data_IF_393458471439
#
_entry.id   IF_393458471439
#
_cell.length_a   1.000
_cell.length_b   1.000
_cell.length_c   1.000
_cell.angle_alpha   90.00
_cell.angle_beta   90.00
_cell.angle_gamma   90.00
#
_symmetry.space_group_name_H-M   'P 1'
#
loop_
_entity.id
_entity.type
_entity.pdbx_description
1 polymer ?
#
# COMPACT_ATOMS: atom_id res chain seq x y z
N UNK A 1 43.89 -57.41 -70.97
CA UNK A 1 43.48 -57.69 -69.81
C UNK A 1 44.08 -56.69 -68.71
N UNK A 2 43.57 -55.77 -68.36
CA UNK A 2 43.79 -54.72 -67.32
C UNK A 2 41.67 -54.37 -66.52
N UNK A 3 42.16 -54.78 -65.57
CA UNK A 3 40.70 -55.02 -64.60
C UNK A 3 40.72 -53.88 -63.56
N UNK A 4 40.24 -52.73 -64.00
CA UNK A 4 39.22 -52.10 -63.67
C UNK A 4 38.93 -51.71 -62.33
N UNK A 5 39.33 -51.54 -60.54
CA UNK A 5 38.91 -51.60 -59.47
C UNK A 5 37.77 -50.38 -59.28
N UNK A 6 36.87 -50.12 -59.37
CA UNK A 6 35.69 -49.55 -59.05
C UNK A 6 35.83 -49.05 -57.41
N UNK A 7 36.45 -48.05 -56.75
CA UNK A 7 36.46 -47.88 -55.42
C UNK A 7 34.53 -47.28 -55.43
N UNK A 8 34.04 -47.49 -54.64
CA UNK A 8 33.28 -46.74 -54.04
C UNK A 8 33.50 -46.17 -53.05
N UNK A 9 32.85 -44.46 -53.13
CA UNK A 9 33.03 -43.48 -51.70
C UNK A 9 31.62 -43.67 -51.01
N UNK A 10 31.52 -44.34 -49.59
CA UNK A 10 30.07 -44.30 -49.05
C UNK A 10 29.97 -42.63 -47.88
N UNK A 11 29.43 -41.55 -48.38
CA UNK A 11 29.45 -40.83 -47.92
C UNK A 11 28.24 -40.73 -46.88
N UNK A 12 28.79 -41.15 -45.71
CA UNK A 12 28.25 -40.60 -44.54
C UNK A 12 28.04 -39.47 -43.97
N UNK A 13 26.66 -38.85 -44.21
CA UNK A 13 25.80 -37.62 -43.89
C UNK A 13 25.62 -37.54 -42.52
N UNK A 14 26.22 -37.38 -41.09
CA UNK A 14 26.38 -37.15 -40.02
C UNK A 14 25.55 -35.92 -39.62
N UNK A 15 23.91 -36.12 -39.21
CA UNK A 15 22.90 -35.71 -38.88
C UNK A 15 23.55 -34.87 -37.41
N UNK A 16 24.41 -33.53 -37.89
CA UNK A 16 24.18 -32.89 -36.41
C UNK A 16 22.72 -32.27 -35.47
N UNK A 17 22.17 -32.97 -34.65
CA UNK A 17 21.34 -32.52 -34.09
C UNK A 17 21.47 -31.92 -33.34
N UNK A 18 21.64 -30.33 -33.55
CA UNK A 18 21.69 -29.31 -32.71
C UNK A 18 20.57 -28.91 -31.50
N UNK A 19 21.02 -30.04 -30.49
CA UNK A 19 20.72 -29.27 -28.99
C UNK A 19 20.75 -28.17 -28.76
N UNK A 20 19.80 -27.03 -29.47
CA UNK A 20 19.43 -26.06 -28.86
C UNK A 20 19.90 -25.57 -27.15
N UNK A 21 20.45 -25.23 -26.37
CA UNK A 21 20.65 -25.10 -25.38
C UNK A 21 19.61 -24.03 -24.83
N UNK A 22 18.25 -24.73 -24.04
CA UNK A 22 17.46 -23.49 -24.01
C UNK A 22 17.92 -22.53 -22.67
N UNK A 23 18.83 -21.04 -23.17
CA UNK A 23 19.30 -20.80 -21.91
C UNK A 23 18.37 -20.52 -21.01
N UNK A 24 18.00 -20.68 -20.10
CA UNK A 24 17.57 -20.70 -19.01
C UNK A 24 16.76 -18.96 -18.57
N UNK A 25 15.98 -18.50 -19.24
CA UNK A 25 15.57 -17.21 -19.09
C UNK A 25 15.71 -16.65 -18.15
N UNK A 26 16.44 -15.77 -17.36
CA UNK A 26 16.77 -15.25 -16.26
C UNK A 26 15.26 -15.05 -15.27
N UNK A 27 14.87 -15.32 -14.43
CA UNK A 27 13.19 -14.68 -13.54
C UNK A 27 13.33 -13.36 -14.19
N UNK A 28 12.18 -13.15 -14.64
CA UNK A 28 11.26 -11.40 -14.58
C UNK A 28 11.74 -11.16 -13.30
N UNK A 29 12.06 -9.87 -12.92
CA UNK A 29 11.36 -9.01 -11.93
C UNK A 29 10.18 -8.21 -11.56
N UNK A 30 9.58 -8.24 -10.87
CA UNK A 30 8.39 -7.51 -10.28
C UNK A 30 8.65 -6.92 -8.87
N UNK A 31 8.40 -5.60 -8.80
CA UNK A 31 9.09 -4.89 -7.61
C UNK A 31 7.79 -4.45 -7.26
N UNK A 32 7.50 -4.11 -5.90
CA UNK A 32 6.61 -3.61 -4.97
C UNK A 32 7.40 -2.22 -4.02
N UNK A 33 6.86 -1.11 -4.46
CA UNK A 33 7.74 0.04 -4.09
C UNK A 33 6.92 1.22 -3.38
N UNK A 34 7.33 1.22 -1.79
CA UNK A 34 6.06 2.01 -1.18
C UNK A 34 6.58 3.52 -1.27
N UNK A 35 5.75 4.29 -0.32
CA UNK A 35 5.91 5.84 -0.20
C UNK A 35 7.09 6.14 1.14
N UNK A 36 6.87 5.06 1.79
CA UNK A 36 7.80 5.61 3.29
C UNK A 36 8.19 4.36 3.99
N UNK A 37 9.07 4.14 4.49
CA UNK A 37 9.21 3.15 5.59
C UNK A 37 8.08 2.55 6.84
N UNK A 38 6.95 1.83 6.92
CA UNK A 38 6.23 1.91 7.84
C UNK A 38 5.88 0.46 8.41
N UNK A 39 5.46 0.26 9.76
CA UNK A 39 5.35 -1.52 9.76
C UNK A 39 4.17 -1.88 9.02
N UNK A 40 2.78 -0.94 8.75
CA UNK A 40 1.86 -0.82 7.84
C UNK A 40 2.53 -1.80 6.36
N UNK A 41 3.24 -1.87 6.00
CA UNK A 41 4.09 -2.53 4.13
C UNK A 41 4.62 -3.70 5.12
N UNK A 42 4.48 -3.86 6.11
CA UNK A 42 5.12 -5.60 6.32
C UNK A 42 4.42 -6.60 5.89
N UNK A 43 2.67 -6.47 5.84
CA UNK A 43 1.51 -6.93 5.79
C UNK A 43 1.74 -6.88 4.49
N UNK A 44 1.64 -5.74 3.37
CA UNK A 44 1.88 -5.76 1.95
C UNK A 44 3.25 -6.91 1.63
N UNK A 45 4.50 -6.57 2.13
CA UNK A 45 5.37 -7.57 1.89
C UNK A 45 5.31 -9.10 2.47
N UNK A 46 4.54 -9.49 2.72
CA UNK A 46 3.86 -10.68 3.35
C UNK A 46 3.02 -11.51 2.46
N UNK A 47 2.05 -10.47 1.62
CA UNK A 47 1.58 -10.61 0.60
C UNK A 47 2.32 -11.13 -0.45
N UNK A 48 3.07 -10.36 -0.89
CA UNK A 48 4.87 -10.53 -2.20
C UNK A 48 5.10 -11.58 -1.71
N UNK A 49 5.80 -12.25 -0.65
CA UNK A 49 6.54 -13.35 -0.31
C UNK A 49 5.37 -14.45 -0.64
N UNK A 50 4.01 -14.49 0.05
CA UNK A 50 2.95 -15.43 -0.54
C UNK A 50 3.23 -15.65 -2.08
N UNK A 51 2.95 -14.48 -2.79
CA UNK A 51 2.95 -14.71 -4.13
C UNK A 51 4.58 -15.29 -4.97
N UNK A 52 5.68 -14.80 -4.39
CA UNK A 52 6.94 -15.36 -4.99
C UNK A 52 6.41 -16.95 -4.73
N UNK A 53 5.45 -17.72 -3.50
CA UNK A 53 6.01 -19.27 -3.82
C UNK A 53 4.88 -19.67 -5.05
N UNK A 54 3.70 -19.17 -5.59
CA UNK A 54 3.32 -19.47 -6.78
C UNK A 54 3.49 -18.99 -7.90
N UNK A 55 4.69 -17.96 -8.21
CA UNK A 55 5.44 -17.26 -9.25
C UNK A 55 6.57 -17.47 -9.03
N UNK A 56 7.09 -19.14 -9.57
CA UNK A 56 8.76 -19.53 -9.61
C UNK A 56 9.07 -18.64 -10.82
N UNK A 57 8.82 -18.34 -11.53
CA UNK A 57 9.46 -17.65 -13.00
C UNK A 57 9.93 -16.51 -13.15
N UNK A 58 9.41 -15.54 -11.48
CA UNK A 58 9.56 -14.25 -11.50
C UNK A 58 10.62 -14.15 -10.20
N UNK A 59 11.15 -12.89 -10.05
CA UNK A 59 11.99 -12.42 -9.00
C UNK A 59 11.23 -11.56 -8.22
N UNK A 60 10.19 -11.46 -7.14
CA UNK A 60 10.00 -10.13 -6.59
C UNK A 60 10.54 -9.85 -5.40
N UNK A 61 10.78 -8.50 -5.58
CA UNK A 61 11.11 -7.63 -4.69
C UNK A 61 10.11 -6.24 -3.99
N UNK A 62 10.75 -6.49 -2.57
CA UNK A 62 9.80 -4.94 -1.95
C UNK A 62 10.96 -3.91 -1.75
N UNK A 63 10.40 -2.84 -2.30
CA UNK A 63 11.52 -1.70 -2.03
C UNK A 63 10.68 -0.85 -1.18
N UNK A 64 11.96 -0.55 0.08
CA UNK A 64 11.53 0.53 0.94
C UNK A 64 12.76 1.91 0.82
N UNK A 65 11.81 3.36 0.11
CA UNK A 65 12.72 4.22 0.04
C UNK A 65 13.32 4.50 0.91
N UNK A 66 14.88 4.71 1.07
CA UNK A 66 15.21 5.87 2.44
C UNK A 66 14.58 6.52 3.07
N UNK A 67 14.03 7.24 2.43
CA UNK A 67 13.01 8.40 2.92
C UNK A 67 11.87 8.71 1.81
N UNK A 68 10.63 9.49 2.60
CA UNK A 68 8.90 9.22 2.03
C UNK A 68 9.71 10.97 1.50
N UNK A 69 10.24 10.97 0.25
CA UNK A 69 10.23 11.72 -0.88
C UNK A 69 10.20 11.77 -2.31
N UNK A 70 9.80 12.21 -2.71
CA UNK A 70 9.40 11.74 -4.42
C UNK A 70 10.85 11.58 -5.03
N UNK A 71 11.62 12.41 -5.06
CA UNK A 71 13.03 12.43 -5.64
C UNK A 71 13.82 11.26 -5.37
N UNK A 72 13.65 10.70 -4.00
CA UNK A 72 14.30 9.66 -3.74
C UNK A 72 13.13 8.37 -3.95
N UNK A 73 12.18 7.88 -4.17
CA UNK A 73 11.42 7.06 -4.47
C UNK A 73 11.39 7.23 -6.45
N UNK A 74 11.62 8.06 -6.78
CA UNK A 74 11.99 8.13 -8.27
C UNK A 74 13.45 7.60 -8.65
N UNK A 75 14.00 7.69 -7.56
CA UNK A 75 15.67 7.10 -7.99
C UNK A 75 15.83 5.57 -7.92
N UNK A 76 14.70 5.05 -7.19
CA UNK A 76 14.40 3.42 -7.12
C UNK A 76 13.77 3.25 -7.73
N UNK A 77 12.95 3.71 -8.55
CA UNK A 77 12.07 3.37 -9.75
C UNK A 77 12.79 3.65 -10.81
N UNK A 78 13.59 4.46 -11.45
CA UNK A 78 15.11 4.42 -12.23
C UNK A 78 15.59 3.20 -12.07
N UNK A 79 16.23 3.00 -10.95
CA UNK A 79 17.07 1.78 -10.89
C UNK A 79 16.35 0.21 -10.93
N UNK A 80 15.21 0.26 -10.81
CA UNK A 80 14.55 -1.21 -10.95
C UNK A 80 14.39 -1.09 -12.79
N UNK A 81 14.07 0.08 -13.13
CA UNK A 81 14.14 -0.18 -14.64
C UNK A 81 15.25 -0.53 -15.58
N UNK A 82 16.07 0.30 -15.24
CA UNK A 82 17.59 0.48 -15.34
C UNK A 82 17.87 -1.26 -15.33
N UNK A 83 17.43 -1.42 -14.31
CA UNK A 83 17.74 -3.20 -14.18
C UNK A 83 17.23 -4.27 -14.47
N UNK A 84 16.20 -3.84 -15.40
CA UNK A 84 15.15 -4.50 -16.20
C UNK A 84 13.91 -5.10 -15.95
N UNK A 85 13.52 -4.21 -14.88
CA UNK A 85 12.13 -4.74 -13.86
C UNK A 85 11.09 -4.83 -14.95
N UNK A 86 10.87 -6.11 -15.07
CA UNK A 86 9.11 -6.38 -16.16
C UNK A 86 7.96 -5.90 -15.92
N UNK A 87 8.18 -5.06 -14.29
CA UNK A 87 6.82 -4.74 -13.59
C UNK A 87 7.05 -4.10 -12.23
N UNK A 88 6.34 -2.87 -12.19
CA UNK A 88 6.20 -2.19 -10.96
C UNK A 88 5.46 -1.66 -10.79
N UNK A 89 5.04 -1.97 -9.34
CA UNK A 89 3.86 -1.71 -8.44
C UNK A 89 4.42 -0.44 -7.55
N UNK A 90 4.00 0.65 -7.30
CA UNK A 90 4.17 1.88 -6.69
C UNK A 90 3.20 2.39 -5.74
N UNK A 91 3.19 2.83 -4.65
CA UNK A 91 2.63 3.96 -3.41
C UNK A 91 3.40 5.09 -3.95
N UNK A 92 2.51 6.12 -4.78
CA UNK A 92 3.09 7.40 -5.17
C UNK A 92 2.64 8.74 -3.33
N UNK A 93 4.46 8.96 -3.64
CA UNK A 93 4.23 9.88 -2.47
C UNK A 93 3.92 11.62 -2.87
N UNK A 94 4.38 11.66 -4.21
CA UNK A 94 3.23 13.03 -4.38
C UNK A 94 2.88 13.12 -5.63
N UNK A 95 1.52 12.12 -6.34
CA UNK A 95 1.04 11.80 -7.68
C UNK A 95 0.76 12.59 -8.02
N UNK A 96 0.34 13.99 -8.12
CA UNK A 96 0.41 15.22 -8.59
C UNK A 96 1.53 15.44 -9.27
N UNK A 97 2.86 15.51 -8.77
CA UNK A 97 3.93 16.36 -8.84
C UNK A 97 5.21 15.31 -10.18
N UNK A 98 4.46 13.71 -9.57
CA UNK A 98 5.73 12.92 -10.54
C UNK A 98 4.66 12.18 -11.38
N UNK A 99 3.14 12.94 -11.62
CA UNK A 99 3.18 11.91 -13.17
C UNK A 99 4.05 12.23 -14.86
N UNK A 100 4.51 13.01 -14.28
CA UNK A 100 5.84 12.63 -15.69
C UNK A 100 6.70 11.82 -15.93
N UNK A 101 7.61 11.69 -14.62
CA UNK A 101 8.08 10.69 -14.44
C UNK A 101 7.26 9.36 -14.42
N UNK A 102 6.80 9.05 -13.53
CA UNK A 102 5.48 7.74 -13.85
C UNK A 102 5.43 7.15 -15.19
N UNK A 103 4.87 8.68 -15.73
CA UNK A 103 4.54 8.13 -17.15
C UNK A 103 6.00 7.65 -18.00
N UNK A 104 7.38 8.20 -17.53
CA UNK A 104 8.56 7.53 -17.93
C UNK A 104 8.84 6.52 -17.89
N UNK A 105 8.42 5.97 -16.20
CA UNK A 105 8.71 4.55 -15.82
C UNK A 105 7.82 3.66 -16.88
N UNK A 106 6.33 3.91 -16.90
CA UNK A 106 5.48 3.24 -17.45
C UNK A 106 5.29 3.16 -18.99
N UNK A 107 6.29 3.66 -19.76
CA UNK A 107 6.85 3.75 -21.38
C UNK A 107 7.92 2.58 -21.36
N UNK A 108 8.53 2.55 -20.10
CA UNK A 108 9.65 1.14 -20.66
C UNK A 108 9.07 -0.38 -19.34
N UNK A 109 8.52 -0.29 -18.62
CA UNK A 109 7.86 -1.46 -17.99
C UNK A 109 6.40 -1.14 -17.78
N UNK A 110 6.01 -2.47 -17.31
CA UNK A 110 4.48 -2.67 -16.38
C UNK A 110 4.51 -1.59 -15.34
N UNK A 111 3.76 -0.80 -15.22
CA UNK A 111 3.47 0.21 -14.04
C UNK A 111 1.82 -0.21 -13.63
N UNK A 112 2.18 -0.42 -12.14
CA UNK A 112 1.16 -0.18 -11.37
C UNK A 112 0.88 0.64 -10.42
N UNK A 113 -0.28 1.12 -9.69
CA UNK A 113 -0.37 1.79 -8.79
C UNK A 113 -1.03 1.31 -7.45
N UNK A 114 -0.92 1.42 -6.28
CA UNK A 114 -1.63 1.05 -5.06
C UNK A 114 -1.81 1.94 -3.82
N UNK A 115 -2.20 1.59 -3.22
CA UNK A 115 -2.72 2.76 -1.71
C UNK A 115 -2.84 4.08 -2.14
N UNK A 116 -1.57 5.01 -2.47
CA UNK A 116 -1.83 6.48 -3.29
C UNK A 116 -1.50 5.90 -4.25
N UNK A 117 -2.74 6.33 -5.62
CA UNK A 117 -2.98 6.25 -6.65
C UNK A 117 -1.88 7.80 -7.39
N UNK A 118 -1.88 7.38 -8.70
CA UNK A 118 -1.66 8.05 -9.28
C UNK A 118 -2.46 8.75 -10.87
N UNK A 119 -3.62 8.55 -10.74
CA UNK A 119 -4.87 8.40 -11.73
C UNK A 119 -4.62 9.35 -13.03
N UNK A 120 -3.84 10.09 -13.25
CA UNK A 120 -2.78 10.95 -14.33
C UNK A 120 -1.91 10.15 -15.15
N UNK A 121 -1.31 9.30 -14.65
CA UNK A 121 -0.27 8.71 -14.76
C UNK A 121 -0.62 7.23 -16.02
N UNK A 122 0.23 7.02 -17.02
CA UNK A 122 -0.09 5.52 -17.83
C UNK A 122 0.01 4.82 -17.19
N UNK A 123 -0.30 4.67 -16.01
CA UNK A 123 -0.29 2.94 -15.24
C UNK A 123 -1.35 2.42 -15.72
N UNK A 124 -1.18 0.91 -16.16
CA UNK A 124 -2.33 -0.27 -16.40
C UNK A 124 -3.33 -0.58 -15.72
N UNK A 125 -2.91 -0.45 -14.29
CA UNK A 125 -3.83 -0.84 -13.17
C UNK A 125 -3.45 -0.02 -11.36
N UNK A 126 -5.01 0.49 -10.86
CA UNK A 126 -4.55 0.74 -9.42
C UNK A 126 -4.90 -0.63 -8.86
N UNK A 127 -4.57 -1.31 -7.63
CA UNK A 127 -4.99 -2.02 -6.93
C UNK A 127 -4.64 -1.46 -5.38
N UNK A 128 -5.94 -1.21 -4.70
CA UNK A 128 -6.24 -1.12 -3.29
C UNK A 128 -7.49 -0.60 -2.74
N UNK A 129 -7.64 0.35 -1.77
CA UNK A 129 -9.12 0.49 -0.81
C UNK A 129 -9.09 1.81 -1.73
N UNK A 130 -11.02 2.15 -1.85
CA UNK A 130 -11.50 3.13 -2.11
C UNK A 130 -11.08 4.21 -0.82
N UNK A 131 -10.16 5.01 -1.07
CA UNK A 131 -9.65 6.17 0.30
C UNK A 131 -11.00 6.78 0.82
N UNK A 132 -11.97 7.25 -0.32
CA UNK A 132 -13.03 7.79 0.13
C UNK A 132 -13.88 7.44 1.01
N UNK A 133 -14.17 6.08 0.00
CA UNK A 133 -14.92 5.03 0.99
C UNK A 133 -14.41 4.55 2.83
N UNK A 134 -12.92 4.71 2.57
CA UNK A 134 -12.38 4.46 4.31
C UNK A 134 -12.83 5.76 4.84
N UNK A 135 -12.34 6.97 4.27
CA UNK A 135 -12.83 8.47 4.91
C UNK A 135 -14.31 8.38 5.50
N UNK A 136 -15.49 8.19 4.36
CA UNK A 136 -16.37 7.61 4.85
C UNK A 136 -16.86 7.24 6.37
N UNK A 137 -16.03 5.87 6.21
CA UNK A 137 -16.23 4.75 7.27
C UNK A 137 -15.76 5.41 8.38
N UNK A 138 -14.86 5.81 8.98
CA UNK A 138 -14.22 6.95 9.36
C UNK A 138 -15.04 7.92 9.97
N UNK A 139 -15.56 8.74 8.96
CA UNK A 139 -16.51 9.93 9.44
C UNK A 139 -17.64 9.44 10.22
N UNK A 140 -17.81 8.67 9.65
CA UNK A 140 -19.28 7.93 10.64
C UNK A 140 -18.81 7.04 12.16
N UNK A 141 -17.59 6.80 12.24
CA UNK A 141 -17.16 6.37 13.22
C UNK A 141 -17.20 7.53 14.43
N UNK A 142 -16.72 8.98 14.09
CA UNK A 142 -17.06 10.09 14.71
C UNK A 142 -18.13 10.70 15.07
N UNK A 143 -19.11 10.68 14.20
CA UNK A 143 -20.59 10.59 14.26
C UNK A 143 -21.10 9.91 15.20
N UNK A 144 -20.93 8.72 15.48
CA UNK A 144 -21.24 7.86 16.72
C UNK A 144 -20.87 7.99 17.97
N UNK A 145 -19.62 8.43 17.80
CA UNK A 145 -18.88 8.74 19.08
C UNK A 145 -18.96 10.24 19.74
N UNK A 146 -19.61 11.46 18.39
CA UNK A 146 -19.96 12.61 19.07
C UNK A 146 -20.98 12.63 18.92
N UNK A 147 -22.67 12.25 19.35
CA UNK A 147 -23.68 12.28 19.11
C UNK A 147 -24.13 13.83 18.97
N UNK A 148 -23.05 14.66 20.39
CA UNK A 148 -23.40 16.04 20.78
C UNK A 148 -22.54 17.19 19.75
N UNK A 149 -22.10 16.72 18.65
CA UNK A 149 -20.79 17.18 18.40
C UNK A 149 -19.79 17.48 18.63
N UNK A 150 -18.63 18.17 18.26
CA UNK A 150 -17.48 18.22 18.85
C UNK A 150 -16.33 18.70 17.43
N UNK A 151 -15.11 19.03 17.88
CA UNK A 151 -14.30 19.59 17.38
C UNK A 151 -13.25 18.38 17.27
N UNK A 152 -12.60 17.98 16.22
CA UNK A 152 -11.99 17.46 15.86
C UNK A 152 -10.39 17.36 15.01
N UNK A 153 -9.81 17.48 15.27
CA UNK A 153 -8.13 17.33 14.38
C UNK A 153 -7.72 16.27 13.64
N UNK A 154 -7.33 16.44 12.71
CA UNK A 154 -6.98 14.71 11.99
C UNK A 154 -5.34 15.00 11.90
N UNK A 155 -4.47 13.62 12.15
CA UNK A 155 -3.28 13.98 11.77
C UNK A 155 -2.52 12.42 10.16
N UNK A 156 -2.05 12.82 9.65
CA UNK A 156 -1.51 12.18 8.21
C UNK A 156 0.13 12.33 7.93
N UNK A 157 0.27 11.22 7.17
CA UNK A 157 1.54 11.46 6.99
C UNK A 157 1.95 13.01 5.89
N UNK A 158 1.59 12.69 4.81
CA UNK A 158 1.43 13.19 3.42
C UNK A 158 0.62 14.20 3.30
N UNK A 159 0.26 15.06 3.29
CA UNK A 159 -1.18 15.96 3.14
C UNK A 159 -1.16 15.95 1.17
N UNK A 160 -0.24 15.97 0.50
CA UNK A 160 -0.23 16.08 -0.79
C UNK A 160 -0.28 14.62 -1.51
N UNK A 161 -0.26 13.03 -0.50
CA UNK A 161 -0.77 12.02 -1.58
C UNK A 161 -2.46 11.63 -1.74
N UNK A 162 -3.02 11.41 -2.52
CA UNK A 162 -3.86 10.70 -2.86
C UNK A 162 -4.91 10.12 -2.19
N UNK A 163 -4.12 9.78 -0.80
CA UNK A 163 -4.62 8.52 0.50
C UNK A 163 -4.88 9.42 1.12
N UNK A 164 -4.27 10.64 1.66
CA UNK A 164 -4.94 11.31 2.68
C UNK A 164 -5.68 12.26 1.88
N UNK A 165 -5.70 12.59 0.80
CA UNK A 165 -6.58 13.56 0.30
C UNK A 165 -7.84 13.56 0.43
N UNK A 166 -7.82 11.87 -0.11
CA UNK A 166 -9.84 11.35 -0.29
C UNK A 166 -9.67 10.61 0.90
N UNK A 167 -9.46 10.27 1.96
CA UNK A 167 -9.78 10.08 3.81
C UNK A 167 -10.18 10.92 3.93
N UNK A 168 -9.12 12.34 3.71
CA UNK A 168 -9.59 13.70 4.45
C UNK A 168 -11.47 13.84 3.96
N UNK A 169 -11.08 14.20 2.94
CA UNK A 169 -12.79 14.79 2.11
C UNK A 169 -13.65 13.73 2.00
N UNK A 170 -13.37 12.33 2.36
CA UNK A 170 -14.33 11.09 2.71
C UNK A 170 -15.35 11.37 4.23
N UNK A 171 -14.31 11.79 4.92
CA UNK A 171 -14.68 12.27 6.51
C UNK A 171 -15.35 13.56 6.09
N UNK A 172 -14.99 14.31 5.64
CA UNK A 172 -15.60 15.99 5.55
C UNK A 172 -16.99 15.64 4.90
N UNK A 173 -16.96 14.92 3.86
CA UNK A 173 -18.22 14.59 3.14
C UNK A 173 -19.78 14.01 3.94
N UNK A 174 -19.06 13.19 5.05
CA UNK A 174 -19.75 12.43 6.43
C UNK A 174 -20.15 13.09 7.06
N UNK A 175 -19.74 14.11 7.49
CA UNK A 175 -19.79 14.84 8.78
C UNK A 175 -20.40 15.90 8.29
N UNK A 176 -20.62 16.69 6.98
CA UNK A 176 -21.22 17.58 6.45
C UNK A 176 -22.72 17.95 7.51
N UNK A 177 -23.43 19.03 7.48
CA UNK A 177 -24.52 19.48 7.79
C UNK A 177 -24.64 18.86 9.76
N UNK A 178 -23.29 18.26 10.07
CA UNK A 178 -23.63 17.36 11.42
C UNK A 178 -23.19 18.84 12.43
N UNK A 179 -23.04 18.47 13.54
CA UNK A 179 -22.33 19.26 14.88
C UNK A 179 -20.91 18.79 15.33
N UNK A 180 -20.25 17.42 13.77
CA UNK A 180 -19.52 17.32 14.54
C UNK A 180 -18.38 18.30 13.62
N UNK A 181 -17.10 18.78 13.77
CA UNK A 181 -16.40 19.34 13.39
C UNK A 181 -15.26 18.85 12.73
N UNK A 182 -14.44 18.65 11.75
CA UNK A 182 -12.78 18.66 11.15
C UNK A 182 -12.20 19.67 11.20
N UNK A 183 -11.96 20.43 12.17
CA UNK A 183 -11.31 21.73 12.49
C UNK A 183 -9.93 22.07 12.03
N UNK A 184 -9.39 20.78 11.66
CA UNK A 184 -7.40 20.99 11.21
C UNK A 184 -7.58 19.86 10.87
N UNK A 185 -6.23 19.35 9.93
CA UNK A 185 -5.34 18.51 9.80
C UNK A 185 -3.77 18.95 9.50
N UNK A 186 -2.83 17.99 10.62
CA UNK A 186 -2.27 18.23 10.36
C UNK A 186 -0.69 16.94 9.85
N UNK A 187 -0.14 17.08 9.13
CA UNK A 187 1.14 16.66 7.99
C UNK A 187 2.38 16.70 9.47
N UNK A 188 2.50 15.18 9.30
CA UNK A 188 4.40 14.76 9.52
C UNK A 188 5.44 14.64 8.79
N UNK A 189 5.04 14.31 7.57
CA UNK A 189 5.81 14.03 6.61
C UNK A 189 6.80 12.23 6.76
N UNK A 190 5.70 11.68 7.26
CA UNK A 190 6.25 10.58 7.99
C UNK A 190 7.16 10.61 9.22
N UNK A 191 7.40 11.61 9.50
CA UNK A 191 8.41 11.53 10.85
C UNK A 191 7.60 11.53 12.41
N UNK A 192 7.54 10.19 12.54
CA UNK A 192 7.19 9.76 13.95
C UNK A 192 7.15 10.41 15.13
N UNK A 193 8.38 11.37 15.30
CA UNK A 193 8.82 12.62 16.05
C UNK A 193 7.85 13.49 16.08
N UNK A 194 7.53 13.98 14.63
CA UNK A 194 7.12 14.98 14.48
C UNK A 194 5.20 14.94 14.64
N UNK A 195 5.03 14.01 14.36
CA UNK A 195 3.61 12.96 14.55
C UNK A 195 3.03 13.34 16.03
N UNK A 196 3.81 12.72 16.44
CA UNK A 196 3.86 12.71 18.36
C UNK A 196 3.56 14.54 18.83
N UNK A 197 4.80 15.09 18.16
CA UNK A 197 4.71 16.92 18.52
C UNK A 197 3.65 17.30 18.20
N UNK A 198 2.78 16.99 16.60
CA UNK A 198 1.77 17.46 16.73
C UNK A 198 0.31 17.38 17.60
N UNK A 199 0.27 15.92 18.07
CA UNK A 199 -0.37 15.69 18.95
C UNK A 199 -0.67 16.56 20.21
N UNK A 200 0.68 16.45 20.64
CA UNK A 200 1.41 17.95 22.29
C UNK A 200 0.84 18.68 22.05
N UNK A 201 0.81 19.53 20.82
CA UNK A 201 0.80 21.03 20.42
C UNK A 201 -0.84 21.30 20.20
N UNK A 202 -1.40 20.29 19.70
CA UNK A 202 -2.49 20.65 19.44
C UNK A 202 -3.57 20.06 21.12
N UNK A 203 -3.38 19.50 21.58
CA UNK A 203 -3.74 19.21 23.20
C UNK A 203 -3.42 20.88 24.08
N UNK A 204 -2.20 21.45 23.87
CA UNK A 204 -2.12 22.89 24.17
C UNK A 204 -2.94 23.86 23.76
N UNK A 205 -3.23 23.55 22.12
CA UNK A 205 -3.70 24.47 21.44
C UNK A 205 -5.46 24.92 21.81
N UNK A 206 -5.85 23.77 21.61
CA UNK A 206 -6.98 22.95 21.49
C UNK A 206 -7.56 22.61 22.85
N UNK A 207 -7.31 23.17 23.99
CA UNK A 207 -8.12 22.50 25.09
C UNK A 207 -9.66 21.86 25.58
N UNK A 208 -10.42 22.03 23.80
CA UNK A 208 -11.59 21.57 23.91
C UNK A 208 -11.65 20.81 22.81
N UNK A 209 -10.95 20.05 22.38
CA UNK A 209 -10.56 19.54 21.52
C UNK A 209 -11.35 17.79 21.74
N UNK A 210 -12.27 17.34 21.18
CA UNK A 210 -13.28 16.44 21.85
C UNK A 210 -12.84 14.88 20.62
N UNK A 211 -12.31 15.14 19.74
CA UNK A 211 -11.73 13.92 19.00
C UNK A 211 -10.52 13.86 18.00
N UNK A 212 -9.78 12.78 18.21
CA UNK A 212 -8.38 13.13 17.07
C UNK A 212 -8.32 11.93 15.92
N UNK A 213 -8.23 11.97 15.26
CA UNK A 213 -7.99 10.91 13.95
C UNK A 213 -6.94 11.06 13.52
N UNK A 214 -6.62 9.73 13.59
CA UNK A 214 -5.13 9.02 12.66
C UNK A 214 -5.43 8.45 11.72
N UNK A 215 -5.02 9.23 10.27
CA UNK A 215 -5.24 8.88 9.26
C UNK A 215 -4.31 7.53 8.88
N UNK A 216 -3.43 7.77 9.31
CA UNK A 216 -2.43 6.43 8.57
C UNK A 216 -1.73 6.09 10.03
N UNK A 217 -1.53 4.94 9.65
CA UNK A 217 -1.34 3.40 11.04
C UNK A 217 -0.30 3.92 11.72
N UNK A 218 0.57 4.39 11.95
CA UNK A 218 1.34 5.07 13.05
C UNK A 218 0.98 6.32 13.55
N UNK A 219 0.05 7.11 13.11
CA UNK A 219 -0.80 8.42 13.87
C UNK A 219 -1.58 8.01 14.76
N UNK A 220 -2.36 6.99 14.81
CA UNK A 220 -2.83 6.25 15.94
C UNK A 220 -2.25 6.31 17.48
N UNK A 221 -0.95 5.16 17.10
CA UNK A 221 -0.29 4.88 18.25
C UNK A 221 -0.16 6.31 18.50
N UNK A 222 0.59 7.11 18.34
CA UNK A 222 1.04 8.26 18.52
C UNK A 222 0.10 9.09 19.37
N UNK A 223 -1.25 9.37 18.82
CA UNK A 223 -2.22 9.98 19.70
C UNK A 223 -2.44 8.94 20.88
N UNK A 224 -2.39 7.49 20.69
CA UNK A 224 -2.74 6.77 21.81
C UNK A 224 -1.72 7.30 23.08
N UNK A 225 -0.71 6.92 22.37
CA UNK A 225 0.81 7.09 23.72
C UNK A 225 0.86 8.94 24.18
N UNK A 226 0.66 9.70 23.98
CA UNK A 226 0.45 11.42 24.03
C UNK A 226 -0.90 11.51 25.40
N UNK A 227 -2.19 10.61 24.78
CA UNK A 227 -3.38 10.98 25.54
C UNK A 227 -2.90 9.56 26.56
N UNK A 228 -2.47 9.00 26.78
CA UNK A 228 -2.12 8.18 28.12
C UNK A 228 -1.24 8.72 29.00
N UNK A 229 -0.15 9.34 28.37
CA UNK A 229 0.72 10.70 29.19
C UNK A 229 -0.13 11.60 29.43
N UNK A 230 -0.43 11.97 28.99
CA UNK A 230 -1.74 13.57 29.27
C UNK A 230 -2.89 13.09 30.41
N UNK A 231 -3.41 11.63 30.63
CA UNK A 231 -4.50 11.53 31.71
C UNK A 231 -5.38 12.08 30.92
N UNK A 232 -5.35 11.70 29.58
CA UNK A 232 -6.66 11.93 28.64
C UNK A 232 -7.48 10.78 28.27
N UNK A 233 -6.93 10.09 27.83
CA UNK A 233 -7.29 8.44 27.65
C UNK A 233 -8.78 8.26 27.89
N UNK A 234 -9.83 8.11 26.96
CA UNK A 234 -11.70 7.65 26.79
C UNK A 234 -11.72 9.12 27.28
N UNK A 235 -11.36 10.22 27.16
CA UNK A 235 -12.26 11.27 27.35
C UNK A 235 -12.27 11.91 26.13
N UNK A 236 -11.46 12.00 25.15
CA UNK A 236 -11.50 12.57 24.19
C UNK A 236 -11.04 11.22 22.59
N UNK A 237 -11.97 11.30 22.26
CA UNK A 237 -12.85 10.07 21.32
C UNK A 237 -11.22 10.13 20.46
N UNK A 238 -10.82 8.91 20.27
CA UNK A 238 -9.88 8.47 19.21
C UNK A 238 -10.09 7.61 17.63
N UNK A 239 -10.38 8.04 16.59
CA UNK A 239 -10.61 7.05 15.26
C UNK A 239 -9.51 6.60 14.92
N UNK A 240 -8.89 5.90 14.07
CA UNK A 240 -7.73 5.19 13.91
C UNK A 240 -8.07 4.64 12.39
N UNK A 241 -7.12 4.83 11.79
CA UNK A 241 -6.92 4.11 10.44
C UNK A 241 -5.28 2.95 10.50
N UNK A 242 -5.80 2.18 9.97
CA UNK A 242 -4.84 0.66 10.01
C UNK A 242 -4.84 -0.33 11.36
N UNK A 243 -4.22 -1.33 10.94
CA UNK A 243 -3.98 -2.63 11.98
C UNK A 243 -2.79 -2.43 13.07
N UNK A 244 -2.42 -1.20 13.33
CA UNK A 244 -1.43 -1.03 14.41
C UNK A 244 -1.66 -2.11 15.58
N UNK A 245 -0.45 -2.96 16.48
CA UNK A 245 -0.88 -3.27 17.79
C UNK A 245 -1.20 -2.36 18.44
N UNK A 246 -0.55 -1.74 18.59
CA UNK A 246 -1.01 -0.34 19.58
C UNK A 246 -2.58 0.32 19.53
N UNK A 247 -2.73 0.44 18.58
CA UNK A 247 -4.39 0.71 18.02
C UNK A 247 -5.06 -0.61 18.10
N UNK A 248 -4.82 -1.91 17.36
CA UNK A 248 -5.95 -2.45 17.90
C UNK A 248 -5.89 -2.94 19.59
N UNK A 249 -4.90 -2.87 20.58
CA UNK A 249 -5.24 -2.93 21.43
C UNK A 249 -6.01 -2.08 22.35
N UNK A 250 -5.97 -1.11 21.69
CA UNK A 250 -6.64 0.12 22.63
C UNK A 250 -8.21 0.26 21.97
N UNK A 251 -8.14 -0.15 20.74
CA UNK A 251 -9.84 -0.08 20.35
C UNK A 251 -10.23 -1.98 21.26
N UNK A 252 -9.77 -2.83 21.51
CA UNK A 252 -10.10 -3.93 22.49
C UNK A 252 -10.26 -3.49 23.83
N UNK A 253 -9.35 -2.56 24.91
CA UNK A 253 -9.36 -1.93 25.87
C UNK A 253 -10.93 -0.74 25.91
N UNK A 254 -11.43 -0.42 24.55
CA UNK A 254 -12.13 0.81 24.58
C UNK A 254 -11.96 1.86 24.77
N UNK A 255 -10.41 2.46 24.86
CA UNK A 255 -10.03 3.60 24.67
C UNK A 255 -10.12 4.13 23.31
N UNK A 256 -9.87 3.46 22.52
CA UNK A 256 -9.98 4.46 20.91
C UNK A 256 -11.11 3.18 20.34
N UNK A 257 -12.58 3.97 19.77
CA UNK A 257 -13.56 4.08 19.11
C UNK A 257 -13.12 2.75 18.18
N UNK A 258 -12.56 3.14 17.41
CA UNK A 258 -12.29 1.85 16.06
C UNK A 258 -11.42 2.46 15.54
N UNK A 259 -10.82 1.77 14.43
CA UNK A 259 -9.82 1.76 13.29
C UNK A 259 -10.46 1.34 12.07
N UNK A 260 -10.51 1.70 10.74
CA UNK A 260 -10.68 1.66 9.33
C UNK A 260 -9.54 1.05 9.00
N UNK A 261 -9.39 -0.44 8.57
CA UNK A 261 -8.54 -1.40 8.24
C UNK A 261 -8.75 -1.09 6.96
N UNK A 262 -7.57 -1.93 6.11
CA UNK A 262 -7.06 -1.66 4.67
C UNK A 262 -6.89 -3.06 4.20
N UNK A 263 -6.95 -3.82 3.40
CA UNK A 263 -6.10 -5.12 2.79
C UNK A 263 -4.59 -5.45 2.27
N UNK A 264 -3.46 -4.25 2.72
CA UNK A 264 -2.20 -4.57 2.31
C UNK A 264 -1.86 -5.98 1.39
N UNK A 265 -1.80 -6.95 2.60
CA UNK A 265 -1.90 -8.61 2.09
C UNK A 265 -1.86 -8.57 1.02
N UNK A 266 -3.71 -8.53 0.38
CA UNK A 266 -4.22 -8.85 -0.71
C UNK A 266 -3.39 -7.56 -2.01
N UNK A 267 -2.81 -6.90 -1.92
CA UNK A 267 -2.53 -5.74 -2.71
C UNK A 267 -1.19 -6.56 -2.51
N UNK A 268 -0.12 -6.93 -2.10
CA UNK A 268 0.52 -7.50 -2.54
C UNK A 268 0.55 -8.59 -3.19
N UNK A 269 -0.54 -9.60 -2.80
CA UNK A 269 -0.30 -10.97 -3.04
C UNK A 269 -1.50 -10.95 -4.44
N UNK A 270 -1.87 -10.31 -4.49
CA UNK A 270 -3.40 -10.58 -5.92
C UNK A 270 -2.61 -9.74 -6.81
N UNK A 271 -2.02 -8.48 -6.34
CA UNK A 271 -1.23 -7.21 -7.67
C UNK A 271 -0.20 -8.23 -8.21
N UNK A 272 0.82 -8.51 -7.27
CA UNK A 272 1.82 -9.51 -8.01
C UNK A 272 1.51 -10.21 -9.18
N UNK A 273 0.56 -10.80 -8.57
CA UNK A 273 0.09 -12.15 -9.46
C UNK A 273 -0.81 -11.60 -10.65
N UNK A 274 -1.13 -10.51 -10.57
CA UNK A 274 -2.07 -9.94 -11.63
C UNK A 274 -1.20 -9.31 -12.33
N UNK A 275 0.15 -8.19 -12.23
CA UNK A 275 1.32 -7.76 -12.87
C UNK A 275 1.61 -9.14 -13.93
N UNK A 276 2.10 -10.21 -13.19
CA UNK A 276 2.52 -11.15 -13.80
C UNK A 276 1.57 -12.13 -15.09
N UNK A 277 0.33 -12.02 -14.57
CA UNK A 277 -0.69 -12.41 -15.40
C UNK A 277 -0.58 -11.06 -16.87
N UNK A 278 -0.83 -10.01 -16.09
CA UNK A 278 -0.51 -9.02 -17.53
C UNK A 278 0.51 -9.02 -18.40
N UNK A 279 1.65 -9.49 -17.86
CA UNK A 279 3.03 -9.07 -18.64
C UNK A 279 3.21 -10.68 -19.79
N UNK A 280 1.90 -11.35 -19.04
CA UNK A 280 2.11 -12.92 -19.70
C UNK A 280 1.30 -12.57 -20.71
N UNK A 281 0.20 -11.58 -20.91
CA UNK A 281 -0.32 -11.22 -22.12
C UNK A 281 -2.36 -11.60 -21.64
N UNK A 282 -2.47 -11.99 -20.79
CA UNK A 282 -3.51 -12.29 -19.74
C UNK A 282 -4.03 -10.41 -18.97
N UNK A 283 -4.88 -10.42 -19.76
CA UNK A 283 -5.60 -8.79 -19.60
C UNK A 283 -6.76 -8.84 -18.32
N UNK A 284 -7.63 -9.73 -18.69
CA UNK A 284 -8.62 -10.35 -18.31
C UNK A 284 -9.47 -9.88 -16.77
N UNK A 285 -8.11 -9.59 -16.06
CA UNK A 285 -8.32 -9.39 -14.57
C UNK A 285 -8.44 -8.37 -14.39
N UNK A 286 -7.84 -7.26 -15.51
CA UNK A 286 -7.88 -6.02 -14.89
C UNK A 286 -9.30 -5.25 -15.70
N UNK A 287 -10.03 -4.40 -14.93
CA UNK A 287 -11.42 -3.51 -15.57
C UNK A 287 -10.84 -2.54 -16.63
N UNK A 288 -11.95 -2.27 -17.05
CA UNK A 288 -11.53 -1.41 -18.43
C UNK A 288 -11.06 -0.01 -18.16
N UNK A 289 -11.93 0.73 -16.79
CA UNK A 289 -11.30 2.01 -16.25
C UNK A 289 -9.64 1.44 -14.97
N UNK A 290 -9.04 0.34 -15.48
CA UNK A 290 -7.92 -0.08 -14.62
C UNK A 290 -8.13 -0.17 -12.97
N UNK A 291 -9.06 0.19 -12.70
CA UNK A 291 -8.98 0.22 -10.96
C UNK A 291 -9.79 -0.85 -9.99
N UNK A 292 -8.94 -1.42 -9.37
CA UNK A 292 -9.45 -2.84 -8.81
C UNK A 292 -9.18 -2.59 -7.51
N UNK A 293 -10.57 -2.19 -6.65
CA UNK A 293 -10.90 -2.01 -5.29
C UNK A 293 -10.97 -3.48 -4.21
N UNK A 294 -10.10 -3.50 -3.30
CA UNK A 294 -9.92 -4.38 -2.27
C UNK A 294 -10.75 -3.49 -1.04
N UNK A 295 -11.93 -4.15 -0.72
CA UNK A 295 -12.80 -3.06 0.38
C UNK A 295 -11.68 -3.08 1.43
N UNK A 296 -11.90 -2.13 2.42
CA UNK A 296 -11.25 -1.75 3.56
C UNK A 296 -12.36 -2.38 4.91
N UNK A 297 -11.91 -2.45 5.95
CA UNK A 297 -13.37 -3.07 7.15
C UNK A 297 -12.81 -1.82 8.28
N UNK A 298 -14.46 -1.66 8.52
CA UNK A 298 -13.85 -1.09 10.48
C UNK A 298 -14.01 -1.93 11.22
N UNK A 299 -12.74 -2.06 12.24
CA UNK A 299 -12.49 -2.63 13.00
C UNK A 299 -13.01 -2.01 14.63
N UNK A 300 -13.78 -2.84 16.03
CA UNK A 300 -14.49 -1.59 16.86
C UNK A 300 -14.45 -3.32 17.54
N UNK A 301 -14.94 -2.58 18.98
CA UNK A 301 -14.77 -3.43 19.75
C UNK A 301 -15.67 -4.93 19.76
N UNK A 302 -16.18 -4.74 19.11
CA UNK A 302 -17.38 -6.50 18.60
C UNK A 302 -16.81 -7.38 17.41
N UNK A 303 -15.42 -6.78 17.14
CA UNK A 303 -14.69 -7.59 16.10
C UNK A 303 -13.47 -7.88 16.48
N UNK A 304 -12.67 -6.76 17.31
CA UNK A 304 -11.22 -6.77 17.16
C UNK A 304 -10.56 -8.23 17.18
N UNK A 305 -10.93 -8.68 18.11
CA UNK A 305 -10.72 -9.72 18.81
C UNK A 305 -10.38 -11.40 17.47
N UNK A 306 -11.49 -11.02 16.88
CA UNK A 306 -11.64 -11.99 15.78
C UNK A 306 -10.55 -11.35 14.26
N UNK A 307 -10.92 -10.11 14.27
CA UNK A 307 -10.07 -9.55 13.17
C UNK A 307 -7.97 -9.47 13.74
N UNK A 308 -7.47 -9.81 15.03
CA UNK A 308 -6.14 -9.91 15.62
C UNK A 308 -5.87 -11.53 15.33
N UNK A 309 -7.07 -12.35 15.48
CA UNK A 309 -6.65 -14.01 15.02
C UNK A 309 -6.34 -14.03 13.79
N UNK A 310 -6.80 -13.30 12.62
CA UNK A 310 -7.00 -13.52 11.32
C UNK A 310 -5.10 -12.56 10.92
N UNK A 311 -4.85 -11.51 11.51
CA UNK A 311 -3.63 -11.20 10.98
C UNK A 311 -2.85 -12.29 11.43
N UNK A 312 -2.83 -12.70 12.68
CA UNK A 312 -1.13 -13.60 13.07
C UNK A 312 -1.50 -14.57 12.41
N UNK A 313 -2.56 -15.36 11.58
CA UNK A 313 -2.66 -15.97 10.75
C UNK A 313 -1.95 -15.75 9.27
N UNK A 314 -1.84 -15.06 8.96
CA UNK A 314 -1.95 -14.09 7.55
C UNK A 314 -0.24 -13.69 7.77
N UNK A 315 0.44 -13.01 8.97
CA UNK A 315 1.50 -12.83 9.16
C UNK A 315 2.35 -14.45 9.55
N UNK A 316 2.21 -15.28 9.63
CA UNK A 316 2.50 -16.79 9.95
C UNK A 316 2.98 -16.42 11.33
N UNK A 317 2.65 -15.67 12.71
CA UNK A 317 3.36 -15.64 14.05
C UNK A 317 2.16 -16.56 14.89
N UNK A 318 2.41 -17.57 15.26
CA UNK A 318 1.46 -18.57 16.37
C UNK A 318 1.58 -17.83 17.34
#
# INVERSE_FOLDING_TARGET
MKRLLTVGLSAALALALGVGSAEAAGKKTLAFVVNGASDFWKIAEAGVKKAQGELPNYDLQFKYPEQAAAAVQQRVLEDLVAAGAAGIMVSAVDPKNQTEELNKIASQTVLFTTDSDAPQSKRVAYIGSSNTDLGKAAGKLMLDALPNGGKCVGFVGLLGADNARERIEGVKETIKGSKVELVDVRGDEIDQTRAKRNVEDTLAAMPDVSCLVGFYSYNTPRIYEVLKEAGKLGKIKVIGFDEDPITLGGVKEGSIVGTVVQQPFEWGYQGMKLMAKYIEGDKSGIPANGIIIVPGKVIDKANVDDFMAQMKQMLGKK
#
